data_IF_196601905269
#
_entry.id   IF_196601905269
#
_cell.length_a   1.000
_cell.length_b   1.000
_cell.length_c   1.000
_cell.angle_alpha   90.00
_cell.angle_beta   90.00
_cell.angle_gamma   90.00
#
_symmetry.space_group_name_H-M   'P 1'
#
loop_
_entity.id
_entity.type
_entity.pdbx_description
1 polymer ?
#
# COMPACT_ATOMS: atom_id res chain seq x y z
N UNK A 1 -31.51 12.97 4.54
CA UNK A 1 -30.15 12.34 4.06
C UNK A 1 -29.58 13.58 3.97
N UNK A 2 -28.00 13.43 4.53
CA UNK A 2 -27.27 14.24 4.69
C UNK A 2 -25.96 13.59 3.94
N UNK A 3 -26.18 15.03 3.02
CA UNK A 3 -24.81 15.18 1.55
C UNK A 3 -23.41 14.60 2.28
N UNK A 4 -22.93 13.91 2.26
CA UNK A 4 -21.14 13.80 2.83
C UNK A 4 -20.61 14.99 1.54
N UNK A 5 -20.16 15.72 2.14
CA UNK A 5 -19.28 16.86 1.30
C UNK A 5 -17.93 15.83 1.07
N UNK A 6 -17.52 14.99 0.42
CA UNK A 6 -16.34 14.85 -0.30
C UNK A 6 -15.14 16.28 0.09
N UNK A 7 -14.32 16.52 0.47
CA UNK A 7 -14.07 17.41 1.23
C UNK A 7 -12.50 17.86 -0.16
N UNK A 8 -12.58 18.70 -0.80
CA UNK A 8 -11.72 18.86 -2.03
C UNK A 8 -10.17 19.21 -1.23
N UNK A 9 -9.09 18.75 -1.20
CA UNK A 9 -7.88 18.70 -1.01
C UNK A 9 -6.74 19.14 -1.90
N UNK A 10 -5.77 19.60 -1.75
CA UNK A 10 -4.42 19.39 -2.20
C UNK A 10 -3.60 18.18 -1.89
N UNK A 11 -2.58 17.93 -2.81
CA UNK A 11 -1.88 16.53 -2.41
C UNK A 11 -0.96 16.98 -2.58
N UNK A 12 -0.22 16.27 -1.23
CA UNK A 12 1.41 15.93 -1.20
C UNK A 12 2.16 14.80 -1.12
N UNK A 13 3.46 14.40 -2.10
CA UNK A 13 3.69 13.53 -2.28
C UNK A 13 4.69 12.97 -1.89
N UNK A 14 5.40 11.92 -1.73
CA UNK A 14 6.60 10.81 -0.99
C UNK A 14 7.19 10.21 -1.84
N UNK A 15 8.08 10.34 -1.86
CA UNK A 15 8.76 9.11 -2.70
C UNK A 15 9.75 7.97 -1.90
N UNK A 16 9.91 7.01 -2.08
CA UNK A 16 10.24 5.84 -0.88
C UNK A 16 10.74 4.76 -1.90
N UNK A 17 11.86 4.32 -1.52
CA UNK A 17 12.39 2.95 -1.75
C UNK A 17 12.38 2.06 -1.14
N UNK A 18 11.64 1.00 -0.76
CA UNK A 18 12.10 -0.32 -0.27
C UNK A 18 13.29 -1.23 -0.66
N UNK A 19 13.69 -1.49 0.37
CA UNK A 19 15.24 -2.61 0.00
C UNK A 19 14.43 -4.10 0.00
N UNK A 20 15.49 -5.00 -0.29
CA UNK A 20 15.25 -6.44 -0.80
C UNK A 20 15.37 -6.88 0.38
N UNK A 21 14.22 -8.13 0.69
CA UNK A 21 13.80 -8.57 2.00
C UNK A 21 12.79 -7.54 2.91
N UNK A 22 12.25 -6.81 2.78
CA UNK A 22 11.46 -5.72 3.63
C UNK A 22 10.06 -6.36 2.85
N UNK A 23 9.01 -6.41 3.76
CA UNK A 23 7.76 -6.58 3.42
C UNK A 23 6.91 -5.64 3.13
N UNK A 24 6.39 -5.25 2.40
CA UNK A 24 5.69 -4.44 1.78
C UNK A 24 4.34 -3.74 2.82
N UNK A 25 3.80 -4.58 3.29
CA UNK A 25 2.80 -3.91 3.97
C UNK A 25 2.85 -3.13 5.46
N UNK A 26 4.11 -4.18 6.32
CA UNK A 26 4.74 -3.63 7.30
C UNK A 26 5.52 -2.35 6.96
N UNK A 27 6.66 -2.32 6.33
CA UNK A 27 7.29 -0.88 5.77
C UNK A 27 5.96 0.28 5.42
N UNK A 28 5.13 -0.13 4.49
CA UNK A 28 4.35 1.24 4.15
C UNK A 28 3.15 1.50 5.42
N UNK A 29 3.34 0.65 6.26
CA UNK A 29 2.22 0.94 7.79
C UNK A 29 3.11 1.62 8.49
N UNK A 30 4.42 1.16 8.39
CA UNK A 30 5.35 1.97 9.61
C UNK A 30 5.89 3.88 8.60
N UNK A 31 5.91 3.64 7.64
CA UNK A 31 5.49 4.87 7.01
C UNK A 31 4.45 5.69 7.11
N UNK A 32 3.12 5.50 7.25
CA UNK A 32 2.36 5.83 7.37
C UNK A 32 2.09 6.30 8.75
N UNK A 33 2.28 5.65 9.82
CA UNK A 33 3.11 5.88 11.37
C UNK A 33 3.67 6.81 10.91
N UNK A 34 5.15 6.29 11.03
CA UNK A 34 6.53 7.43 11.03
C UNK A 34 5.89 9.26 10.75
N UNK A 35 4.86 8.99 9.18
CA UNK A 35 4.49 10.59 9.01
C UNK A 35 2.83 11.27 9.19
N UNK A 36 2.48 10.29 10.05
CA UNK A 36 1.11 10.52 10.94
C UNK A 36 0.26 10.76 9.51
N UNK A 37 0.34 9.90 8.19
CA UNK A 37 -0.65 9.97 7.48
C UNK A 37 -2.02 9.58 7.82
N UNK A 38 -3.20 10.60 8.02
CA UNK A 38 -4.50 10.22 8.31
C UNK A 38 -5.00 9.88 6.52
N UNK A 39 -4.86 10.60 5.93
CA UNK A 39 -5.44 10.45 4.40
C UNK A 39 -4.33 10.15 2.97
N UNK A 40 -4.10 8.94 2.40
CA UNK A 40 -2.85 8.45 1.52
C UNK A 40 -3.40 7.56 0.59
N UNK A 41 -2.87 7.48 -0.69
CA UNK A 41 -3.37 6.72 -1.47
C UNK A 41 -1.58 6.19 -2.44
N UNK A 42 -1.52 5.56 -3.01
CA UNK A 42 -0.50 5.11 -3.25
C UNK A 42 -0.23 5.80 -5.02
N UNK A 43 0.06 6.64 -4.87
CA UNK A 43 0.68 7.42 -6.53
C UNK A 43 0.81 6.95 -7.44
N UNK A 44 1.99 5.84 -7.45
CA UNK A 44 2.21 5.17 -8.32
C UNK A 44 3.46 4.24 -7.53
N UNK A 45 3.88 3.03 -8.04
CA UNK A 45 4.70 1.89 -7.64
C UNK A 45 5.20 1.39 -8.80
N UNK A 46 6.36 0.88 -8.35
CA UNK A 46 7.26 -0.20 -9.33
C UNK A 46 8.41 -0.80 -8.72
N UNK A 47 8.46 -2.06 -8.89
CA UNK A 47 9.75 -2.54 -8.10
C UNK A 47 9.53 -4.48 -8.60
N UNK A 48 9.82 -5.72 -7.65
CA UNK A 48 9.84 -6.82 -7.50
C UNK A 48 9.69 -6.74 -6.68
N UNK A 49 8.80 -8.72 -6.51
CA UNK A 49 9.03 -9.04 -5.25
C UNK A 49 9.27 -10.61 -5.28
N UNK A 50 9.61 -11.11 -3.98
CA UNK A 50 10.46 -12.80 -3.67
C UNK A 50 9.21 -13.23 -3.53
N UNK A 51 8.40 -12.81 -2.38
CA UNK A 51 7.05 -13.22 -2.05
C UNK A 51 5.52 -12.52 -2.37
N UNK A 52 4.58 -13.04 -2.93
CA UNK A 52 3.75 -12.41 -2.87
C UNK A 52 2.47 -13.38 -1.94
N UNK A 53 1.73 -12.12 -1.52
CA UNK A 53 0.69 -12.65 -1.00
C UNK A 53 -0.42 -12.14 -0.97
N UNK A 54 -1.29 -12.60 -2.13
CA UNK A 54 -2.97 -12.39 -2.83
C UNK A 54 -3.91 -12.94 -2.25
N UNK A 55 -4.93 -11.96 -2.14
CA UNK A 55 -6.29 -12.66 -1.78
C UNK A 55 -7.39 -12.25 -3.16
N UNK A 56 -7.61 -13.56 -3.95
CA UNK A 56 -8.16 -13.50 -5.32
C UNK A 56 -9.73 -12.83 -4.58
N UNK A 57 -10.27 -12.34 -6.00
CA UNK A 57 -11.66 -12.28 -5.78
C UNK A 57 -12.88 -13.34 -5.40
N UNK A 58 -13.53 -12.57 -4.65
CA UNK A 58 -14.42 -13.80 -4.38
C UNK A 58 -13.45 -14.78 -2.72
N UNK A 59 -12.61 -14.73 -2.52
CA UNK A 59 -11.72 -15.82 -1.48
C UNK A 59 -11.80 -15.31 -0.41
N UNK A 60 -11.62 -16.23 0.70
CA UNK A 60 -11.48 -15.71 1.76
C UNK A 60 -10.01 -16.41 2.32
N UNK A 61 -9.31 -17.38 1.80
CA UNK A 61 -7.99 -17.50 1.87
C UNK A 61 -6.54 -16.74 0.96
N UNK A 62 -5.89 -16.47 1.91
CA UNK A 62 -4.77 -15.51 1.08
C UNK A 62 -3.62 -17.23 -0.07
N UNK A 63 -3.31 -16.75 -1.14
CA UNK A 63 -2.62 -17.54 -2.05
C UNK A 63 -0.86 -16.67 -1.77
N UNK A 64 -0.54 -17.96 -1.12
CA UNK A 64 1.10 -17.24 -1.07
C UNK A 64 1.89 -17.76 -2.04
N UNK A 65 2.80 -16.92 -2.66
CA UNK A 65 3.45 -17.52 -4.12
C UNK A 65 4.80 -16.67 -3.85
N UNK A 66 5.89 -18.05 -4.21
CA UNK A 66 7.37 -17.24 -4.14
C UNK A 66 7.71 -17.10 -5.69
N UNK A 67 8.86 -16.87 -6.13
CA UNK A 67 9.19 -16.62 -7.22
C UNK A 67 9.68 -15.12 -7.90
N UNK A 68 9.94 -14.56 -8.89
CA UNK A 68 10.75 -13.65 -9.70
C UNK A 68 9.48 -12.48 -10.24
N UNK A 69 8.59 -11.60 -9.33
CA UNK A 69 7.29 -10.57 -9.96
C UNK A 69 7.85 -9.31 -10.00
#
# INVERSE_FOLDING_TARGET
MTVSHHNASTARFYALRLLPGQEVFSQLHAFVQQNQLHAAWIAGCTGSLTDVALRYAGQEATTSLTGTF
#
